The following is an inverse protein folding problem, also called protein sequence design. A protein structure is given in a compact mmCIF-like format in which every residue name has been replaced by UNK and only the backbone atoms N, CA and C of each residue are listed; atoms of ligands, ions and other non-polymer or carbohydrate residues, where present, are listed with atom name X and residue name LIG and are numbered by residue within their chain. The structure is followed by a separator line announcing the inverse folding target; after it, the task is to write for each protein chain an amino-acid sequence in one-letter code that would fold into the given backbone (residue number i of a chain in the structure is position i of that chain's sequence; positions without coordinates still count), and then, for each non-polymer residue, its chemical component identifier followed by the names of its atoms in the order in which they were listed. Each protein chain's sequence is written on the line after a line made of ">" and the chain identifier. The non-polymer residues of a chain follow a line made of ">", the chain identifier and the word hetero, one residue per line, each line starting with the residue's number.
data_IF_313562494049
#
_entry.id   IF_313562494049
#
_cell.length_a   1.000
_cell.length_b   1.000
_cell.length_c   1.000
_cell.angle_alpha   90.00
_cell.angle_beta   90.00
_cell.angle_gamma   90.00
#
_symmetry.space_group_name_H-M   'P 1'
#
loop_
_entity.id
_entity.type
_entity.pdbx_description
1 polymer ?
#
# COMPACT_ATOMS: atom_id res chain seq x y z
N UNK A 1 3.69 25.98 2.17
CA UNK A 1 2.92 25.66 1.06
C UNK A 1 3.53 24.09 0.28
N UNK A 2 2.38 23.12 0.45
CA UNK A 2 2.45 22.11 -0.56
C UNK A 2 3.02 22.51 -1.80
N UNK A 3 3.67 21.77 -2.53
CA UNK A 3 4.36 21.55 -3.78
C UNK A 3 3.81 20.43 -4.76
N UNK A 4 3.91 19.32 -3.84
CA UNK A 4 3.52 17.73 -4.48
C UNK A 4 3.09 16.91 -3.61
N UNK A 5 2.05 15.94 -4.02
CA UNK A 5 1.71 14.82 -3.12
C UNK A 5 2.68 13.75 -2.98
N UNK A 6 3.72 13.56 -1.95
CA UNK A 6 4.98 12.69 -2.14
C UNK A 6 4.87 11.44 -2.08
N UNK A 7 3.49 11.14 -1.32
CA UNK A 7 2.82 9.35 -1.41
C UNK A 7 1.66 9.02 -0.40
N UNK A 8 0.81 8.56 -0.96
CA UNK A 8 -0.02 7.77 -0.53
C UNK A 8 -0.30 6.50 0.16
N UNK A 9 -0.88 5.79 1.19
CA UNK A 9 -0.45 4.50 1.44
C UNK A 9 -2.04 3.66 1.49
N UNK A 10 -2.55 2.78 1.41
CA UNK A 10 -3.36 1.86 1.33
C UNK A 10 -3.12 0.62 2.39
N UNK A 11 -4.27 -0.14 2.90
CA UNK A 11 -4.04 -1.77 2.79
C UNK A 11 -4.42 -2.36 1.62
N UNK A 12 -3.45 -3.48 1.17
CA UNK A 12 -3.30 -4.40 0.07
C UNK A 12 -3.53 -5.60 0.94
N UNK A 13 -4.74 -6.60 -0.09
CA UNK A 13 -4.47 -7.56 0.75
C UNK A 13 -3.35 -9.12 0.60
N UNK A 14 -2.63 -8.93 -0.18
CA UNK A 14 -1.27 -9.73 -0.58
C UNK A 14 -0.18 -8.85 -1.09
N UNK A 15 1.37 -8.81 -0.79
CA UNK A 15 1.93 -7.73 -1.26
C UNK A 15 2.76 -8.42 -2.65
N UNK A 16 2.55 -9.87 -2.38
CA UNK A 16 2.85 -9.80 -3.98
C UNK A 16 2.23 -10.38 -5.14
N UNK A 17 0.69 -10.51 -4.68
CA UNK A 17 -0.05 -10.29 -5.97
C UNK A 17 -0.19 -8.61 -6.34
N UNK A 18 0.03 -7.91 -5.28
CA UNK A 18 -0.17 -6.13 -5.72
C UNK A 18 1.23 -5.88 -6.07
N UNK A 19 2.28 -6.48 -5.99
CA UNK A 19 3.58 -5.96 -6.70
C UNK A 19 3.07 -6.36 -8.19
N UNK A 20 3.03 -7.49 -8.53
CA UNK A 20 2.71 -8.35 -9.95
C UNK A 20 1.59 -7.51 -10.52
N UNK A 21 0.77 -6.97 -9.77
CA UNK A 21 -0.58 -5.68 -10.76
C UNK A 21 0.08 -4.85 -10.82
N UNK A 22 0.80 -3.68 -9.99
CA UNK A 22 1.04 -2.59 -10.06
C UNK A 22 2.45 -2.89 -11.20
N UNK A 23 3.01 -3.49 -11.14
CA UNK A 23 4.29 -3.99 -11.84
C UNK A 23 3.99 -4.01 -13.33
N UNK A 24 3.06 -4.87 -13.62
CA UNK A 24 3.01 -6.01 -14.75
C UNK A 24 1.20 -5.21 -15.39
N UNK A 25 0.49 -5.40 -15.03
CA UNK A 25 -0.19 -4.79 -15.23
C UNK A 25 -0.65 -3.04 -15.64
N UNK A 26 -0.48 -2.29 -14.29
CA UNK A 26 -0.34 -1.07 -14.35
C UNK A 26 0.73 -0.50 -15.03
N UNK A 27 2.20 -0.96 -14.81
CA UNK A 27 3.42 -0.68 -15.05
C UNK A 27 3.99 0.42 -14.52
N UNK A 28 3.38 0.49 -13.27
CA UNK A 28 4.27 1.47 -12.20
C UNK A 28 5.81 0.65 -11.81
N UNK A 29 7.05 1.30 -11.23
CA UNK A 29 7.68 0.69 -10.71
C UNK A 29 7.99 0.70 -9.57
N UNK A 30 8.53 -0.70 -9.14
CA UNK A 30 8.66 -1.38 -8.02
C UNK A 30 10.10 -0.22 -7.19
N UNK A 31 9.74 0.26 -6.42
CA UNK A 31 10.90 1.53 -5.79
C UNK A 31 11.37 0.91 -4.47
N UNK A 32 10.81 0.33 -3.33
CA UNK A 32 11.36 -0.01 -2.46
C UNK A 32 10.14 -0.61 -1.28
N UNK A 33 10.86 -1.67 -0.89
CA UNK A 33 10.00 -2.87 0.35
C UNK A 33 10.19 -3.00 1.53
N UNK A 34 9.47 -3.16 2.44
CA UNK A 34 10.42 -3.14 3.86
C UNK A 34 9.44 -4.12 4.93
N UNK A 35 9.98 -5.02 5.21
CA UNK A 35 9.69 -6.02 6.86
C UNK A 35 9.56 -5.44 7.90
N UNK A 36 8.61 -5.09 8.59
CA UNK A 36 8.91 -4.72 10.02
C UNK A 36 9.12 -6.20 10.68
N UNK A 37 10.42 -6.02 12.12
CA UNK A 37 11.00 -6.65 12.55
C UNK A 37 10.06 -7.51 13.49
N UNK A 38 10.10 -8.65 13.75
CA UNK A 38 9.61 -9.73 14.98
C UNK A 38 8.97 -8.60 16.27
N UNK A 39 8.04 -8.40 16.81
CA UNK A 39 7.96 -7.65 17.97
C UNK A 39 7.91 -6.02 17.52
N UNK A 40 8.17 -5.55 16.37
CA UNK A 40 8.54 -4.00 16.42
C UNK A 40 6.75 -3.92 16.35
N UNK A 41 6.72 -2.35 17.26
CA UNK A 41 5.46 -1.64 16.90
C UNK A 41 5.57 -0.34 16.47
N UNK A 42 5.88 -0.25 15.21
CA UNK A 42 6.35 1.11 13.93
C UNK A 42 4.71 1.77 14.11
N UNK A 43 3.64 1.44 14.98
CA UNK A 43 3.05 2.84 14.74
C UNK A 43 1.97 3.06 15.88
N UNK A 44 2.82 2.07 17.27
CA UNK A 44 2.11 2.07 18.49
C UNK A 44 1.52 0.61 18.78
N UNK A 45 1.71 -0.17 17.51
CA UNK A 45 0.97 -1.47 18.04
C UNK A 45 2.16 -2.63 17.56
N UNK A 46 1.59 -3.92 18.09
CA UNK A 46 2.52 -4.79 17.73
C UNK A 46 2.11 -5.48 16.14
N UNK A 47 2.37 -4.95 15.29
CA UNK A 47 1.62 -5.85 14.39
C UNK A 47 2.86 -6.16 13.09
N UNK A 48 2.50 -7.01 12.66
CA UNK A 48 3.02 -7.81 11.28
C UNK A 48 2.71 -6.95 10.12
N UNK A 49 4.07 -6.26 9.18
CA UNK A 49 3.37 -5.83 8.29
C UNK A 49 4.55 -5.71 7.21
N UNK A 50 4.19 -5.69 5.61
CA UNK A 50 5.01 -5.64 4.85
C UNK A 50 4.43 -3.67 4.01
N UNK A 51 6.06 -3.22 3.82
CA UNK A 51 5.28 -2.04 3.55
C UNK A 51 5.81 -2.10 2.00
N UNK A 52 5.02 -1.45 0.77
CA UNK A 52 6.15 -1.36 -0.35
C UNK A 52 5.53 -0.35 -1.17
N UNK A 53 6.47 0.20 -1.95
CA UNK A 53 5.98 1.12 -2.56
C UNK A 53 6.52 0.83 -4.28
N UNK A 54 5.78 1.83 -4.60
CA UNK A 54 5.53 2.24 -6.31
C UNK A 54 5.71 3.64 -7.01
N UNK A 55 6.87 3.95 -7.50
CA UNK A 55 7.07 5.60 -8.16
C UNK A 55 5.72 5.54 -9.30
N UNK A 56 5.01 6.68 -9.05
CA UNK A 56 3.83 7.38 -10.07
C UNK A 56 5.13 8.15 -10.84
N UNK A 57 6.23 8.54 -10.82
CA UNK A 57 6.70 9.47 -11.81
C UNK A 57 6.38 10.91 -10.80
N UNK A 58 7.82 11.43 -11.22
CA UNK A 58 7.88 12.64 -10.62
C UNK A 58 8.60 13.04 -8.55
N UNK A 59 8.89 11.72 -8.09
CA UNK A 59 9.02 11.39 -7.10
C UNK A 59 7.86 11.23 -6.37
N UNK A 60 6.46 10.79 -6.84
CA UNK A 60 5.25 10.55 -5.88
C UNK A 60 5.06 9.28 -6.32
N UNK A 61 4.90 8.72 -5.13
CA UNK A 61 4.54 7.22 -4.63
C UNK A 61 3.29 6.99 -4.31
N UNK A 62 2.89 5.66 -4.50
CA UNK A 62 1.98 4.71 -3.99
C UNK A 62 2.48 3.76 -3.21
N UNK A 63 1.50 3.62 -1.93
CA UNK A 63 2.64 2.72 -1.32
C UNK A 63 1.27 1.93 -0.65
N UNK A 64 2.06 0.67 -0.43
CA UNK A 64 0.65 -0.50 0.47
C UNK A 64 1.05 -0.97 2.00
N UNK A 65 0.29 -1.34 2.25
CA UNK A 65 0.88 -2.49 3.56
C UNK A 65 -0.26 -3.70 3.50
N UNK A 66 0.80 -4.70 3.53
CA UNK A 66 0.40 -5.90 3.58
C UNK A 66 0.28 -6.48 4.99
N UNK A 67 -1.13 -6.66 6.10
CA UNK A 67 -0.80 -6.65 7.44
C UNK A 67 -1.43 -8.73 7.52
N UNK A 68 0.10 -9.77 7.14
CA UNK A 68 -0.64 -10.57 7.01
C UNK A 68 -0.95 -11.64 8.31
N UNK A 69 -0.86 -11.25 9.79
CA UNK A 69 -1.02 -11.61 10.90
C UNK A 69 -3.05 -10.62 11.72
N UNK A 70 -3.31 -9.84 10.49
CA UNK A 70 -4.46 -8.98 10.74
C UNK A 70 -5.54 -9.62 10.36
N UNK A 71 -6.74 -9.39 11.17
CA UNK A 71 -7.83 -9.82 10.05
C UNK A 71 -8.13 -9.52 8.81
N UNK A 72 -8.69 -10.22 7.84
CA UNK A 72 -9.07 -10.27 6.25
C UNK A 72 -9.61 -8.99 6.22
N UNK A 73 -9.18 -8.22 4.94
CA UNK A 73 -10.02 -6.77 4.56
C UNK A 73 -11.09 -7.64 4.04
N UNK A 74 -12.03 -6.61 5.07
CA UNK A 74 -13.50 -6.28 4.28
C UNK A 74 -14.30 -5.19 3.59
N UNK A 75 -14.98 -5.30 2.73
CA UNK A 75 -15.38 -4.78 1.55
C UNK A 75 -16.53 -3.28 2.50
N UNK A 76 -16.68 -2.45 2.93
CA UNK A 76 -17.43 -2.14 3.43
C UNK A 76 -19.00 -1.47 2.61
N UNK A 77 -19.83 -2.51 3.55
CA UNK A 77 -21.17 -2.64 2.93
C UNK A 77 -21.86 -1.27 2.61
N UNK A 78 -21.47 0.24 3.24
CA UNK A 78 -22.13 0.77 3.03
C UNK A 78 -22.03 1.53 1.65
N UNK A 79 -20.50 1.48 0.82
CA UNK A 79 -19.68 2.30 0.14
C UNK A 79 -19.52 1.57 -0.92
N UNK A 80 -20.34 1.82 -1.91
CA UNK A 80 -19.87 1.16 -3.39
C UNK A 80 -18.12 1.01 -4.17
N UNK A 81 -18.08 0.31 -4.17
CA UNK A 81 -17.03 -0.18 -4.45
C UNK A 81 -16.03 0.62 -5.23
N UNK A 82 -16.68 1.77 -6.66
CA UNK A 82 -16.51 2.49 -7.27
C UNK A 82 -16.14 4.27 -6.21
N UNK A 83 -16.27 4.63 -5.24
CA UNK A 83 -15.97 5.37 -4.38
C UNK A 83 -14.93 5.96 -4.78
N UNK A 84 -14.32 5.07 -3.54
CA UNK A 84 -12.56 4.94 -3.35
C UNK A 84 -12.28 4.72 -4.37
N UNK A 85 -11.35 5.23 -5.13
CA UNK A 85 -10.34 5.47 -6.32
C UNK A 85 -9.27 6.03 -6.43
N UNK A 86 -8.19 6.17 -6.86
CA UNK A 86 -6.94 6.64 -7.49
C UNK A 86 -7.00 6.63 -8.94
N UNK A 87 -6.38 7.96 -9.68
CA UNK A 87 -6.08 8.17 -10.91
C UNK A 87 -4.77 8.99 -10.81
N UNK A 88 -4.35 8.47 -11.89
CA UNK A 88 -2.91 8.69 -12.23
C UNK A 88 -2.70 9.55 -13.84
#
# INVERSE_FOLDING_TARGET
>A
MFQKLHHVAYRCRDAQETVEFYTKVVGLKYAAGEQSPEGARPYGEEVDLIHIFFECGHGSYIAFFDLPSSPPMQADPNTPSWVNHIAF
#
